data_IF_897936106215
#
_entry.id   IF_897936106215
#
_cell.length_a   1.000
_cell.length_b   1.000
_cell.length_c   1.000
_cell.angle_alpha   90.00
_cell.angle_beta   90.00
_cell.angle_gamma   90.00
#
_symmetry.space_group_name_H-M   'P 1'
#
loop_
_entity.id
_entity.type
_entity.pdbx_description
1 polymer ?
#
# COMPACT_ATOMS: atom_id res chain seq x y z
N UNK A 1 22.78 -30.85 44.30
CA UNK A 1 23.23 -31.28 43.16
C UNK A 1 23.47 -29.75 42.39
N UNK A 2 24.52 -29.35 42.19
CA UNK A 2 24.69 -28.60 41.19
C UNK A 2 24.96 -28.62 39.66
N UNK A 3 24.40 -27.85 38.69
CA UNK A 3 24.73 -27.58 37.32
C UNK A 3 25.11 -26.87 36.56
N UNK A 4 26.13 -26.22 36.91
CA UNK A 4 26.53 -25.01 35.89
C UNK A 4 27.78 -25.08 34.93
N UNK A 5 27.18 -25.46 33.87
CA UNK A 5 27.67 -25.58 32.47
C UNK A 5 28.14 -24.40 31.38
N UNK A 6 28.65 -23.51 31.73
CA UNK A 6 29.71 -22.41 31.25
C UNK A 6 30.14 -23.22 29.81
N UNK A 7 30.46 -22.47 28.65
CA UNK A 7 31.30 -22.93 27.53
C UNK A 7 31.00 -23.21 26.63
N UNK A 8 31.29 -22.57 24.91
CA UNK A 8 31.79 -21.32 24.94
C UNK A 8 31.48 -20.56 22.91
N UNK A 9 31.45 -19.91 23.31
CA UNK A 9 32.00 -19.15 21.83
C UNK A 9 32.61 -19.22 20.92
N UNK A 10 32.33 -19.22 19.86
CA UNK A 10 32.71 -19.59 18.43
C UNK A 10 32.63 -18.57 17.22
N UNK A 11 32.98 -17.17 17.80
CA UNK A 11 32.46 -16.16 16.49
C UNK A 11 33.49 -16.59 15.50
N UNK A 12 33.05 -16.98 13.99
CA UNK A 12 33.54 -17.13 13.29
C UNK A 12 33.38 -15.49 12.22
N UNK A 13 33.56 -14.49 12.49
CA UNK A 13 33.52 -12.96 11.75
C UNK A 13 34.18 -13.38 10.09
N UNK A 14 33.52 -13.97 9.57
CA UNK A 14 33.68 -13.51 7.39
C UNK A 14 33.02 -12.45 6.91
N UNK A 15 33.44 -11.36 6.72
CA UNK A 15 33.58 -9.86 6.50
C UNK A 15 34.38 -10.11 4.69
N UNK A 16 33.49 -10.22 3.83
CA UNK A 16 34.32 -9.61 2.70
C UNK A 16 32.76 -9.50 1.60
N UNK A 17 32.26 -8.23 1.16
CA UNK A 17 33.07 -7.02 0.60
C UNK A 17 32.32 -6.30 0.08
N UNK A 18 32.02 -5.00 0.33
CA UNK A 18 30.79 -3.99 -0.46
C UNK A 18 31.22 -3.75 -1.55
N UNK A 19 31.85 -3.27 -2.98
CA UNK A 19 31.87 -2.57 -3.91
C UNK A 19 31.39 -2.38 -5.22
N UNK A 20 30.38 -1.38 -5.77
CA UNK A 20 30.42 -1.00 -6.87
C UNK A 20 29.33 -0.49 -7.32
N UNK A 21 29.37 0.64 -7.35
CA UNK A 21 28.34 1.98 -7.44
C UNK A 21 27.56 1.92 -9.26
N UNK A 22 26.40 2.07 -9.37
CA UNK A 22 25.92 2.47 -10.24
C UNK A 22 26.05 3.72 -10.79
N UNK A 23 26.35 4.36 -11.74
CA UNK A 23 26.60 5.36 -12.66
C UNK A 23 24.90 5.53 -13.24
N UNK A 24 24.18 6.51 -12.81
CA UNK A 24 22.78 6.69 -13.23
C UNK A 24 23.35 8.36 -14.10
N UNK A 25 22.69 8.08 -15.25
CA UNK A 25 22.73 9.05 -16.09
C UNK A 25 21.49 9.88 -16.08
N UNK A 26 21.84 11.14 -15.43
CA UNK A 26 20.81 12.11 -15.24
C UNK A 26 21.22 13.08 -16.35
N UNK A 27 20.13 13.03 -17.54
CA UNK A 27 19.63 13.73 -18.79
C UNK A 27 19.17 14.69 -18.55
N UNK A 28 19.63 15.91 -17.84
CA UNK A 28 18.44 17.35 -18.28
C UNK A 28 19.17 17.67 -19.98
N UNK A 29 17.89 17.51 -19.99
CA UNK A 29 17.62 18.16 -21.80
C UNK A 29 16.04 18.69 -21.27
N UNK A 30 16.36 19.89 -21.19
CA UNK A 30 15.02 21.13 -21.30
C UNK A 30 15.22 21.34 -23.43
N UNK A 31 14.22 22.21 -23.74
CA UNK A 31 13.02 22.97 -23.00
C UNK A 31 11.57 22.97 -23.68
N UNK A 32 11.22 24.43 -23.30
CA UNK A 32 10.18 24.95 -24.50
C UNK A 32 8.90 24.90 -23.86
N UNK A 33 8.53 25.93 -22.78
CA UNK A 33 6.63 26.41 -22.63
C UNK A 33 6.52 27.22 -24.08
N UNK A 34 5.78 26.59 -24.67
CA UNK A 34 5.00 27.13 -25.43
C UNK A 34 4.04 28.18 -25.03
N UNK A 35 4.30 29.79 -25.64
CA UNK A 35 3.71 30.89 -25.19
C UNK A 35 2.16 30.69 -26.43
N UNK A 36 0.87 30.72 -25.76
CA UNK A 36 -0.26 30.98 -26.69
C UNK A 36 -0.50 32.25 -26.47
N UNK A 37 -0.63 32.91 -27.79
CA UNK A 37 -0.82 34.26 -28.27
C UNK A 37 -2.54 34.43 -28.35
N UNK A 38 -3.10 35.63 -26.98
CA UNK A 38 -4.00 35.73 -27.29
C UNK A 38 -4.08 37.01 -28.32
N UNK A 39 -5.01 37.09 -28.82
CA UNK A 39 -5.44 37.71 -30.13
C UNK A 39 -6.57 36.91 -30.66
N UNK A 40 -8.14 37.49 -30.57
CA UNK A 40 -8.58 38.53 -30.84
C UNK A 40 -9.67 38.23 -31.89
N UNK A 41 -10.94 38.53 -31.38
CA UNK A 41 -12.14 38.62 -31.52
C UNK A 41 -12.42 38.54 -33.18
N UNK A 42 -13.81 37.92 -33.54
CA UNK A 42 -14.83 38.78 -33.62
C UNK A 42 -16.07 37.85 -33.84
N UNK A 43 -17.07 37.98 -34.04
CA UNK A 43 -18.33 37.89 -34.26
C UNK A 43 -18.78 37.66 -35.94
N UNK A 44 -19.37 36.76 -36.46
CA UNK A 44 -20.96 36.36 -37.27
C UNK A 44 -21.17 35.39 -38.15
N UNK A 45 -22.01 34.68 -37.70
CA UNK A 45 -23.19 34.03 -38.62
C UNK A 45 -23.67 34.02 -37.87
N UNK A 46 -25.60 34.83 -37.78
CA UNK A 46 -26.40 34.20 -37.49
C UNK A 46 -26.77 32.95 -38.24
N UNK A 47 -27.15 31.93 -38.92
CA UNK A 47 -27.42 31.23 -38.79
C UNK A 47 -28.66 30.83 -38.49
N UNK A 48 -30.13 31.75 -38.94
CA UNK A 48 -31.64 30.90 -38.66
C UNK A 48 -31.85 29.96 -39.62
N UNK A 49 -31.27 28.79 -39.32
CA UNK A 49 -32.11 27.37 -40.13
C UNK A 49 -32.68 26.56 -38.75
N UNK A 50 -34.01 26.85 -38.98
CA UNK A 50 -34.99 25.66 -38.54
C UNK A 50 -34.51 24.39 -38.81
N UNK A 51 -34.10 23.43 -38.55
CA UNK A 51 -33.39 21.98 -38.75
C UNK A 51 -34.35 21.75 -37.74
N UNK A 52 -35.82 21.36 -38.16
CA UNK A 52 -36.72 19.70 -37.58
C UNK A 52 -35.37 18.74 -37.60
N UNK A 53 -34.61 18.58 -36.67
CA UNK A 53 -34.39 17.40 -36.39
C UNK A 53 -34.72 16.80 -35.17
N UNK A 54 -35.55 16.02 -35.15
CA UNK A 54 -36.22 15.61 -33.74
C UNK A 54 -34.49 14.40 -33.29
N UNK A 55 -34.05 14.92 -32.44
CA UNK A 55 -32.91 14.56 -31.52
C UNK A 55 -33.38 13.09 -31.41
N UNK A 56 -32.33 11.75 -31.68
CA UNK A 56 -32.89 10.92 -31.28
C UNK A 56 -32.76 11.00 -29.34
N UNK A 57 -33.49 10.28 -28.72
CA UNK A 57 -33.76 10.59 -27.81
C UNK A 57 -32.75 9.62 -27.25
N UNK A 58 -31.63 10.12 -27.10
CA UNK A 58 -30.36 9.14 -26.74
C UNK A 58 -31.17 8.81 -24.96
N UNK A 59 -31.55 7.92 -25.25
CA UNK A 59 -31.93 6.71 -24.10
C UNK A 59 -30.71 6.90 -22.89
N UNK A 60 -30.49 7.54 -21.97
CA UNK A 60 -29.50 7.85 -21.29
C UNK A 60 -29.75 6.67 -20.58
N UNK A 61 -28.52 5.17 -21.25
CA UNK A 61 -28.28 4.03 -20.75
C UNK A 61 -27.59 4.44 -19.16
N UNK A 62 -28.58 4.65 -18.23
CA UNK A 62 -28.01 4.46 -16.52
C UNK A 62 -26.81 3.67 -16.45
N UNK A 63 -26.01 3.57 -17.25
CA UNK A 63 -24.78 2.26 -16.70
C UNK A 63 -25.48 2.66 -15.22
N UNK A 64 -25.20 1.51 -14.55
CA UNK A 64 -25.24 1.34 -12.80
C UNK A 64 -23.85 1.01 -12.63
N UNK A 65 -23.13 2.33 -12.45
CA UNK A 65 -21.67 1.76 -12.08
C UNK A 65 -21.59 1.84 -10.85
N UNK A 66 -21.47 0.21 -10.87
CA UNK A 66 -21.41 -0.59 -9.77
C UNK A 66 -19.88 0.46 -9.26
N UNK A 67 -20.44 1.12 -8.05
CA UNK A 67 -18.70 1.63 -7.29
C UNK A 67 -18.05 0.64 -6.55
N UNK A 68 -17.08 0.58 -6.49
CA UNK A 68 -16.10 -0.47 -5.46
C UNK A 68 -15.31 0.24 -4.67
N UNK A 69 -15.74 -0.11 -3.55
CA UNK A 69 -15.51 0.43 -2.05
C UNK A 69 -13.88 -0.18 -1.77
N UNK A 70 -12.72 0.77 -1.67
CA UNK A 70 -11.66 0.31 -0.70
C UNK A 70 -11.42 0.57 0.70
N UNK A 71 -11.45 0.08 1.42
CA UNK A 71 -11.02 -0.27 2.85
C UNK A 71 -9.41 0.09 3.16
N UNK A 72 -9.11 0.83 3.98
CA UNK A 72 -7.01 1.26 3.90
C UNK A 72 -7.49 1.12 5.74
N UNK A 73 -6.32 -0.03 6.56
CA UNK A 73 -6.40 -0.12 7.91
C UNK A 73 -4.80 -0.22 7.84
N UNK A 74 -4.75 0.44 9.49
CA UNK A 74 -3.37 0.60 9.70
C UNK A 74 -3.25 -0.47 11.20
N UNK A 75 -2.75 -1.25 11.72
CA UNK A 75 -2.78 -1.82 13.27
C UNK A 75 -1.01 -1.86 13.32
N UNK A 76 -0.83 -1.56 14.50
CA UNK A 76 0.62 -1.59 15.47
C UNK A 76 0.14 -1.70 16.76
N UNK A 77 0.92 -3.26 16.83
CA UNK A 77 0.40 -4.71 17.83
C UNK A 77 1.98 -5.03 18.45
N UNK A 78 1.75 -4.53 19.84
CA UNK A 78 3.23 -5.02 20.78
C UNK A 78 2.71 -6.89 20.89
N UNK A 79 4.16 -6.97 20.53
CA UNK A 79 4.02 -8.77 20.62
C UNK A 79 5.15 -9.57 20.94
N UNK A 80 4.73 -10.75 21.40
CA UNK A 80 6.38 -11.79 22.14
C UNK A 80 7.40 -12.01 21.07
N UNK A 81 7.05 -12.55 19.89
CA UNK A 81 7.73 -12.63 19.03
C UNK A 81 7.49 -12.85 17.41
N UNK A 82 8.16 -11.18 17.25
CA UNK A 82 7.55 -10.35 16.00
C UNK A 82 7.20 -12.14 14.64
N UNK A 83 8.64 -12.99 14.57
CA UNK A 83 8.49 -13.79 13.29
C UNK A 83 7.09 -14.68 13.31
N UNK A 84 6.85 -15.28 14.94
CA UNK A 84 5.55 -16.43 14.76
C UNK A 84 4.80 -15.44 14.41
N UNK A 85 3.97 -14.26 14.89
CA UNK A 85 3.02 -13.46 14.62
C UNK A 85 3.08 -12.87 12.90
N UNK A 86 4.04 -12.85 12.36
CA UNK A 86 4.21 -12.76 10.76
C UNK A 86 3.55 -13.77 10.13
N UNK A 87 3.96 -15.00 10.82
CA UNK A 87 3.22 -16.30 10.25
C UNK A 87 1.80 -16.15 10.01
N UNK A 88 1.59 -16.05 11.70
CA UNK A 88 -0.13 -16.04 12.03
C UNK A 88 -1.35 -14.92 11.27
N UNK A 89 -0.49 -13.76 10.55
CA UNK A 89 -1.14 -12.70 10.40
C UNK A 89 -1.03 -13.37 8.62
N UNK A 90 0.08 -14.04 7.89
CA UNK A 90 -0.13 -14.52 6.92
C UNK A 90 -1.18 -15.23 6.62
N UNK A 91 -1.41 -16.30 7.76
CA UNK A 91 -2.44 -17.49 7.62
C UNK A 91 -3.50 -16.77 7.72
N UNK A 92 -4.24 -15.67 8.08
CA UNK A 92 -5.14 -15.18 8.94
C UNK A 92 -5.41 -14.39 7.52
N UNK A 93 -4.41 -13.70 6.79
CA UNK A 93 -4.81 -13.05 5.10
C UNK A 93 -5.47 -14.16 4.42
N UNK A 94 -4.56 -15.27 4.39
CA UNK A 94 -5.16 -16.59 3.69
C UNK A 94 -6.56 -16.90 3.51
N UNK A 95 -6.95 -16.55 4.99
CA UNK A 95 -8.10 -17.43 5.44
C UNK A 95 -9.48 -15.97 5.18
N UNK A 96 -8.88 -14.95 5.18
CA UNK A 96 -9.92 -13.98 4.42
C UNK A 96 -10.04 -13.61 3.24
N UNK A 97 -9.34 -14.89 2.20
CA UNK A 97 -9.59 -14.35 0.89
C UNK A 97 -8.22 -13.51 0.09
N UNK A 98 -7.28 -13.59 1.06
CA UNK A 98 -6.33 -12.26 1.16
C UNK A 98 -4.45 -12.85 0.58
N UNK A 99 -4.11 -12.48 0.51
CA UNK A 99 -2.91 -12.09 0.85
C UNK A 99 -1.26 -11.50 1.20
N UNK A 100 -0.14 -11.54 1.18
CA UNK A 100 1.14 -10.80 1.89
C UNK A 100 1.36 -9.58 0.69
N UNK A 101 1.12 -8.47 0.61
CA UNK A 101 1.49 -7.66 -0.45
C UNK A 101 3.89 -7.29 0.19
N UNK A 102 3.69 -7.07 1.46
CA UNK A 102 4.97 -7.30 1.83
C UNK A 102 5.28 -7.53 3.23
N UNK A 103 6.43 -7.96 3.67
CA UNK A 103 6.94 -8.37 5.25
C UNK A 103 8.03 -7.99 5.05
N UNK A 104 8.43 -7.15 6.30
CA UNK A 104 9.59 -7.02 6.40
C UNK A 104 9.99 -7.14 8.08
N UNK A 105 10.83 -7.60 8.50
CA UNK A 105 11.70 -8.01 9.90
C UNK A 105 12.77 -6.91 10.12
N UNK A 106 12.88 -6.00 11.07
CA UNK A 106 14.38 -5.12 11.26
C UNK A 106 14.50 -5.06 13.03
N UNK A 107 15.84 -5.12 13.26
CA UNK A 107 15.95 -4.92 14.47
C UNK A 107 16.62 -3.20 14.89
N UNK A 108 16.30 -2.72 15.92
CA UNK A 108 16.43 -1.48 16.10
C UNK A 108 17.71 -1.41 16.32
N UNK A 109 17.98 0.29 17.29
CA UNK A 109 19.46 0.55 17.62
C UNK A 109 19.15 -0.20 19.09
N UNK A 110 18.07 -0.86 20.09
CA UNK A 110 18.60 -1.39 21.43
C UNK A 110 17.72 -2.77 21.63
N UNK A 111 18.12 -3.46 19.79
CA UNK A 111 18.24 -4.73 19.62
C UNK A 111 16.87 -5.37 20.11
N UNK A 112 15.75 -4.47 19.75
CA UNK A 112 14.29 -4.95 19.69
C UNK A 112 13.89 -5.11 18.55
N UNK A 113 12.99 -6.09 18.04
CA UNK A 113 12.92 -6.95 16.69
C UNK A 113 11.94 -6.07 16.14
N UNK A 114 11.64 -5.61 15.35
CA UNK A 114 10.11 -5.07 14.50
C UNK A 114 9.75 -5.65 12.99
N UNK A 115 8.70 -5.66 12.91
CA UNK A 115 7.90 -6.21 12.16
C UNK A 115 7.33 -5.28 11.29
N UNK A 116 7.25 -5.17 9.80
CA UNK A 116 6.43 -4.37 9.09
C UNK A 116 5.60 -5.69 8.11
N UNK A 117 4.27 -5.59 8.14
CA UNK A 117 3.65 -6.30 7.16
C UNK A 117 2.71 -5.43 6.46
N UNK A 118 2.09 -5.69 5.23
CA UNK A 118 0.81 -5.61 4.59
C UNK A 118 0.33 -6.57 3.90
N UNK A 119 -1.09 -6.41 4.50
CA UNK A 119 -1.94 -7.63 3.39
C UNK A 119 -3.06 -6.98 2.69
N UNK A 120 -3.81 -7.84 2.24
CA UNK A 120 -4.91 -7.63 1.60
C UNK A 120 -6.23 -8.65 1.85
N UNK A 121 -7.20 -8.32 1.89
CA UNK A 121 -8.28 -9.06 1.98
C UNK A 121 -9.52 -8.68 1.13
N UNK A 122 -10.76 -9.29 1.25
CA UNK A 122 -11.91 -9.18 0.68
C UNK A 122 -12.10 -8.25 1.26
N UNK A 123 -13.19 -7.17 0.90
CA UNK A 123 -13.44 -5.99 1.25
C UNK A 123 -14.74 -6.58 2.11
N UNK A 124 -15.59 -7.53 1.68
CA UNK A 124 -16.65 -7.82 2.44
C UNK A 124 -16.24 -8.58 4.28
N UNK A 125 -14.75 -9.24 3.87
CA UNK A 125 -14.55 -9.43 5.05
C UNK A 125 -13.34 -8.54 5.83
N UNK A 126 -13.34 -7.35 5.42
CA UNK A 126 -12.16 -6.53 6.22
C UNK A 126 -12.45 -6.28 7.60
N UNK A 127 -13.69 -5.93 8.39
CA UNK A 127 -13.92 -5.83 9.66
C UNK A 127 -13.59 -7.04 10.44
N UNK A 128 -14.19 -7.90 10.33
CA UNK A 128 -13.73 -9.30 10.59
C UNK A 128 -12.31 -9.60 10.67
N UNK A 129 -11.57 -9.09 10.06
CA UNK A 129 -10.31 -9.23 9.41
C UNK A 129 -9.02 -8.51 10.59
N UNK A 130 -9.76 -7.17 10.83
CA UNK A 130 -9.54 -6.78 11.65
C UNK A 130 -9.54 -6.80 13.20
N UNK A 131 -10.69 -7.41 12.99
CA UNK A 131 -10.63 -8.00 14.90
C UNK A 131 -10.15 -8.32 14.82
N UNK A 132 -9.68 -9.75 14.35
CA UNK A 132 -9.13 -10.91 14.78
C UNK A 132 -7.48 -10.67 14.42
N UNK A 133 -6.96 -9.67 13.60
CA UNK A 133 -6.12 -9.28 13.73
C UNK A 133 -5.42 -8.48 15.21
N UNK A 134 -6.93 -8.02 15.80
CA UNK A 134 -5.96 -7.11 17.20
C UNK A 134 -6.10 -8.18 18.67
N UNK A 135 -6.53 -9.36 18.04
CA UNK A 135 -6.61 -10.61 19.08
C UNK A 135 -5.12 -11.36 18.78
N UNK A 136 -4.85 -11.09 17.89
CA UNK A 136 -3.12 -11.70 17.86
C UNK A 136 -1.76 -10.76 18.49
N UNK A 137 -2.57 -9.49 18.49
CA UNK A 137 -1.39 -8.64 19.22
C UNK A 137 -1.72 -9.16 21.03
N UNK A 138 -0.83 -8.93 22.25
CA UNK A 138 -0.74 -8.46 22.76
C UNK A 138 -1.13 -7.31 23.71
N UNK A 139 -1.27 -6.34 23.16
CA UNK A 139 -1.42 -5.14 23.37
C UNK A 139 -1.79 -4.64 21.74
N UNK A 140 -2.59 -4.10 21.43
CA UNK A 140 -2.84 -2.85 20.51
C UNK A 140 -2.27 -1.45 20.68
N UNK A 141 -1.49 -0.83 19.53
CA UNK A 141 -1.24 0.43 20.17
C UNK A 141 -1.91 1.53 19.89
N UNK A 142 -1.89 1.04 18.30
CA UNK A 142 -2.86 1.66 17.63
C UNK A 142 -3.73 0.97 16.29
N UNK A 143 -4.71 2.12 16.19
CA UNK A 143 -5.19 1.31 14.74
C UNK A 143 -5.95 2.56 14.02
N UNK A 144 -6.45 2.80 12.69
CA UNK A 144 -6.96 3.54 12.38
C UNK A 144 -7.27 2.41 10.73
N UNK A 145 -8.83 3.06 10.60
CA UNK A 145 -9.40 2.48 9.46
C UNK A 145 -9.94 3.66 8.43
N UNK A 146 -10.08 3.62 7.11
CA UNK A 146 -10.64 4.62 6.59
C UNK A 146 -11.68 3.99 5.45
N UNK A 147 -12.83 4.40 4.84
CA UNK A 147 -13.38 3.60 4.07
C UNK A 147 -14.21 4.61 3.41
#
# INVERSE_FOLDING_TARGET
MKKNSLIGIAVVLVLSACGGAGDGENSAAEPQRASVDQDGRALSAEYDLVADTALPDTTLQTQTTTRMIIKNGELSLLVENVNDELEQITALAAEYGGYVISSEVRDDEDDRTMGWITITVEAENFEAAMDDLREIGQQVLSHSSKG
#
